data_IF_571421279069
#
_entry.id   IF_571421279069
#
_cell.length_a   1.000
_cell.length_b   1.000
_cell.length_c   1.000
_cell.angle_alpha   90.00
_cell.angle_beta   90.00
_cell.angle_gamma   90.00
#
_symmetry.space_group_name_H-M   'P 1'
#
loop_
_entity.id
_entity.type
_entity.pdbx_description
1 polymer ?
#
# COMPACT_ATOMS: atom_id res chain seq x y z
N UNK A 1 -0.03 1.19 14.06
CA UNK A 1 0.90 1.15 15.05
C UNK A 1 0.41 0.27 16.80
N UNK A 2 1.06 -0.10 17.23
CA UNK A 2 0.39 -0.37 18.75
C UNK A 2 -0.32 0.13 19.21
N UNK A 3 -1.11 1.24 19.70
CA UNK A 3 -1.97 2.21 20.22
C UNK A 3 -3.20 2.19 19.24
N UNK A 4 -3.20 2.29 17.75
CA UNK A 4 -4.58 2.20 17.01
C UNK A 4 -5.40 0.41 16.80
N UNK A 5 -4.38 0.03 17.01
CA UNK A 5 -4.71 -1.87 17.46
C UNK A 5 -5.21 -2.15 18.96
N UNK A 6 -4.83 -1.74 19.43
CA UNK A 6 -5.62 -1.70 20.67
C UNK A 6 -6.66 -1.25 21.09
N UNK A 7 -6.87 0.25 20.26
CA UNK A 7 -8.18 1.11 20.56
C UNK A 7 -9.25 0.63 20.14
N UNK A 8 -8.90 0.58 18.04
CA UNK A 8 -10.03 0.86 17.75
C UNK A 8 -11.08 -0.95 17.18
N UNK A 9 -10.67 -1.73 18.51
CA UNK A 9 -11.41 -3.39 18.33
C UNK A 9 -11.17 -4.33 16.91
N UNK A 10 -10.68 -3.59 16.45
CA UNK A 10 -9.96 -3.92 14.70
C UNK A 10 -8.80 -5.08 15.59
N UNK A 11 -8.00 -5.98 14.10
CA UNK A 11 -7.04 -6.76 14.64
C UNK A 11 -6.47 -6.78 12.59
N UNK A 12 -5.25 -6.69 12.59
CA UNK A 12 -5.00 -6.61 11.22
C UNK A 12 -4.78 -7.54 11.14
N UNK A 13 -4.53 -8.10 9.82
CA UNK A 13 -4.58 -9.79 8.94
C UNK A 13 -3.30 -9.73 8.81
N UNK A 14 -2.89 -8.68 7.59
CA UNK A 14 -1.46 -9.13 7.15
C UNK A 14 -1.18 -7.69 6.48
N UNK A 15 0.75 -7.58 6.52
CA UNK A 15 1.02 -6.46 5.59
C UNK A 15 0.57 -6.73 4.70
N UNK A 16 0.00 -6.05 3.49
CA UNK A 16 -0.43 -6.10 2.06
C UNK A 16 0.45 -4.67 1.09
N UNK A 17 0.55 -3.37 1.71
CA UNK A 17 1.17 -2.68 1.13
C UNK A 17 2.35 -1.80 2.25
N UNK A 18 3.60 -1.78 1.96
CA UNK A 18 4.70 -0.81 2.79
C UNK A 18 4.39 0.49 1.72
N UNK A 19 4.15 1.24 3.25
CA UNK A 19 4.07 2.95 2.19
C UNK A 19 5.24 3.16 3.16
N UNK A 20 5.28 4.75 3.03
CA UNK A 20 5.69 5.84 3.77
C UNK A 20 5.81 6.91 3.50
N UNK A 21 6.13 8.04 4.54
CA UNK A 21 5.52 8.98 4.41
C UNK A 21 6.42 10.06 3.75
N UNK A 22 5.95 10.84 3.00
CA UNK A 22 6.79 11.72 1.89
C UNK A 22 6.28 13.22 1.65
N UNK A 23 6.87 13.87 1.04
CA UNK A 23 6.73 15.36 0.78
C UNK A 23 6.09 15.61 -0.63
N UNK A 24 5.21 16.43 -0.74
CA UNK A 24 5.00 16.63 -2.53
C UNK A 24 4.92 17.74 -2.40
N UNK A 25 5.54 18.79 -3.41
CA UNK A 25 5.83 20.35 -3.53
C UNK A 25 5.41 20.50 -5.09
N UNK A 26 4.98 21.90 -5.00
CA UNK A 26 4.97 22.81 -6.24
C UNK A 26 6.58 22.96 -7.31
N UNK A 27 6.27 22.07 -8.43
CA UNK A 27 7.83 22.21 -9.21
C UNK A 27 8.52 23.47 -9.30
N UNK A 28 7.68 24.42 -9.51
CA UNK A 28 7.89 26.00 -9.45
C UNK A 28 8.62 26.89 -8.17
N UNK A 29 9.10 25.77 -7.26
CA UNK A 29 10.05 26.21 -6.14
C UNK A 29 11.49 25.48 -6.77
N UNK A 30 11.55 24.70 -7.45
CA UNK A 30 12.77 23.87 -8.00
C UNK A 30 13.76 23.20 -6.48
N UNK A 31 12.19 22.58 -5.92
CA UNK A 31 12.70 21.62 -4.47
C UNK A 31 12.90 20.49 -4.76
N UNK A 32 14.19 19.82 -4.86
CA UNK A 32 14.27 18.64 -5.31
C UNK A 32 14.42 17.41 -4.06
N UNK A 33 14.40 17.91 -2.99
CA UNK A 33 14.97 17.07 -1.81
C UNK A 33 14.26 17.64 -0.66
N UNK A 34 13.26 16.74 0.51
CA UNK A 34 13.01 17.18 1.75
C UNK A 34 14.06 17.85 2.57
N UNK A 35 15.13 18.56 2.40
CA UNK A 35 16.05 18.97 3.03
C UNK A 35 16.10 20.48 3.03
N UNK A 36 15.50 20.47 1.95
CA UNK A 36 15.59 22.03 1.31
C UNK A 36 14.16 22.57 1.71
N UNK A 37 13.30 21.90 2.52
CA UNK A 37 12.25 22.83 3.07
C UNK A 37 12.52 23.28 4.42
N UNK A 38 13.49 24.47 4.55
CA UNK A 38 13.96 24.47 5.34
C UNK A 38 13.10 26.36 5.31
N UNK A 39 12.54 26.36 7.05
CA UNK A 39 11.29 27.70 6.58
C UNK A 39 10.16 27.47 5.84
N UNK A 40 10.12 26.54 5.13
CA UNK A 40 9.01 26.49 4.63
C UNK A 40 7.07 26.12 5.30
N UNK A 41 6.08 26.60 4.72
CA UNK A 41 4.87 26.34 5.34
C UNK A 41 4.43 24.78 4.50
N UNK A 42 3.96 23.71 5.47
CA UNK A 42 4.11 22.45 5.64
C UNK A 42 2.62 22.13 6.25
N UNK A 43 1.70 21.45 4.90
CA UNK A 43 0.37 21.16 5.08
C UNK A 43 0.82 19.96 5.96
N UNK A 44 -0.20 19.65 6.66
CA UNK A 44 -0.23 18.02 7.67
C UNK A 44 -1.55 18.49 7.90
N UNK A 45 -2.23 16.71 8.18
CA UNK A 45 -3.54 16.56 9.33
C UNK A 45 -2.86 15.97 10.62
N UNK A 46 -3.59 17.34 11.38
CA UNK A 46 -3.26 17.09 12.71
C UNK A 46 -3.95 15.89 13.46
N UNK A 47 -3.01 15.44 14.58
CA UNK A 47 -3.78 14.43 15.21
C UNK A 47 -3.15 12.74 14.52
N UNK A 48 -1.94 12.95 13.66
CA UNK A 48 -1.98 12.32 12.66
C UNK A 48 -0.45 11.46 13.13
N UNK A 49 -0.23 10.13 12.38
CA UNK A 49 1.38 9.77 12.57
C UNK A 49 2.40 10.90 11.45
N UNK A 50 1.69 11.30 10.55
CA UNK A 50 2.18 11.87 9.73
C UNK A 50 2.56 13.23 10.77
N UNK A 51 1.56 14.09 11.22
CA UNK A 51 2.23 14.98 12.06
C UNK A 51 3.61 14.73 12.87
N UNK A 52 3.63 14.11 13.71
CA UNK A 52 4.88 13.40 14.45
C UNK A 52 6.33 13.19 13.89
N UNK A 53 5.84 12.01 12.52
CA UNK A 53 7.12 11.55 11.77
C UNK A 53 7.58 13.13 11.55
N UNK A 54 6.86 14.38 11.18
CA UNK A 54 7.38 15.33 10.17
C UNK A 54 8.05 16.20 11.65
N UNK A 55 7.65 16.51 12.47
CA UNK A 55 8.28 17.41 13.80
C UNK A 55 9.63 16.35 14.15
N UNK A 56 9.92 14.80 13.95
CA UNK A 56 10.93 14.05 14.27
C UNK A 56 11.91 14.35 13.17
N UNK A 57 11.35 14.02 11.88
CA UNK A 57 12.53 14.15 11.00
C UNK A 57 12.59 15.66 10.64
N UNK A 58 11.75 16.78 11.26
CA UNK A 58 12.43 18.18 11.03
C UNK A 58 13.51 18.61 12.27
N UNK A 59 13.55 17.48 13.13
CA UNK A 59 14.62 18.05 14.55
C UNK A 59 15.76 17.36 14.09
N UNK A 60 15.83 15.76 13.76
CA UNK A 60 16.52 14.98 13.09
C UNK A 60 17.94 15.22 12.16
N UNK A 61 17.16 16.43 11.02
CA UNK A 61 17.52 17.01 9.99
C UNK A 61 18.04 19.11 10.32
N UNK A 62 17.53 18.99 11.31
CA UNK A 62 18.04 20.87 11.95
C UNK A 62 17.28 21.35 10.90
N UNK A 63 15.61 21.31 10.58
CA UNK A 63 15.20 21.94 9.21
C UNK A 63 14.00 22.56 10.54
N UNK A 64 13.66 23.92 10.03
CA UNK A 64 12.60 25.41 10.64
C UNK A 64 11.42 24.94 9.88
N UNK A 65 10.23 24.13 10.53
CA UNK A 65 9.23 24.56 9.27
C UNK A 65 8.47 25.33 10.02
N UNK A 66 6.98 25.72 9.25
CA UNK A 66 5.75 26.26 9.47
C UNK A 66 4.73 24.88 9.25
N UNK A 67 3.98 24.65 10.46
CA UNK A 67 3.28 23.44 10.05
C UNK A 67 1.51 24.51 9.87
N UNK A 68 1.02 24.10 8.97
CA UNK A 68 -0.29 24.10 8.75
C UNK A 68 -1.22 22.95 8.87
N UNK A 69 -2.05 23.45 10.05
CA UNK A 69 -2.40 22.07 10.25
C UNK A 69 -4.21 22.17 9.83
N UNK A 70 -4.68 20.70 9.82
CA UNK A 70 -6.62 20.55 9.34
C UNK A 70 -6.59 19.35 10.12
N UNK A 71 -7.93 18.93 9.79
CA UNK A 71 -8.35 18.09 10.59
C UNK A 71 -8.54 16.93 9.47
N UNK A 72 -9.07 17.19 8.38
CA UNK A 72 -9.34 16.14 6.93
C UNK A 72 -8.42 16.12 6.45
N UNK A 73 -8.40 15.10 6.12
CA UNK A 73 -7.32 15.15 4.24
C UNK A 73 -7.55 15.84 3.34
N UNK A 74 -9.07 16.02 2.97
CA UNK A 74 -9.76 16.99 1.99
C UNK A 74 -9.51 18.27 1.93
N UNK A 75 -9.79 18.91 3.48
CA UNK A 75 -9.23 20.27 3.86
C UNK A 75 -7.66 20.12 3.77
N UNK A 76 -6.82 19.65 4.34
CA UNK A 76 -5.29 19.95 3.75
C UNK A 76 -4.81 19.66 2.36
N UNK A 77 -5.05 18.77 2.10
CA UNK A 77 -5.17 18.39 0.37
C UNK A 77 -5.74 19.70 -0.41
N UNK A 78 -6.63 20.51 -0.44
CA UNK A 78 -7.28 21.80 -0.71
C UNK A 78 -6.38 22.60 -0.56
N UNK A 79 -6.05 23.26 0.87
CA UNK A 79 -5.40 23.73 1.37
C UNK A 79 -3.92 24.08 0.42
N UNK A 80 -3.20 22.63 0.44
CA UNK A 80 -1.78 22.73 -0.20
C UNK A 80 -2.10 23.11 -1.92
N UNK A 81 -3.48 22.45 -2.52
CA UNK A 81 -3.23 22.61 -3.72
C UNK A 81 -3.88 24.27 -4.03
N UNK A 82 -4.54 24.80 -3.22
CA UNK A 82 -5.15 26.45 -3.40
C UNK A 82 -3.56 27.51 -3.23
N UNK A 83 -2.60 26.77 -2.65
CA UNK A 83 -1.38 27.12 -2.54
C UNK A 83 -1.13 27.97 -1.52
N UNK A 84 -1.74 27.58 0.00
CA UNK A 84 -2.17 28.24 1.23
C UNK A 84 -0.41 27.60 1.86
N UNK A 85 0.16 26.39 1.58
CA UNK A 85 1.29 25.65 1.88
C UNK A 85 1.98 25.52 0.53
N UNK A 86 3.52 25.31 0.77
CA UNK A 86 4.65 25.06 0.19
C UNK A 86 5.37 23.79 0.13
N UNK A 87 4.40 22.90 1.13
CA UNK A 87 4.90 21.04 0.77
C UNK A 87 3.70 20.86 1.72
N UNK A 88 2.86 19.78 1.04
CA UNK A 88 2.42 18.56 1.74
C UNK A 88 3.18 17.46 1.95
N UNK A 89 2.69 16.81 3.41
CA UNK A 89 3.35 15.71 4.07
C UNK A 89 2.50 14.57 3.99
N UNK A 90 1.97 13.73 3.31
CA UNK A 90 1.44 12.39 4.03
C UNK A 90 1.83 10.98 3.30
N UNK A 91 1.40 9.87 3.61
CA UNK A 91 1.77 8.49 3.24
C UNK A 91 1.92 9.44 1.47
N UNK A 92 2.96 8.20 0.60
CA UNK A 92 3.39 8.77 -0.54
C UNK A 92 2.36 8.01 -1.84
N UNK A 93 1.21 7.31 -1.39
CA UNK A 93 0.38 6.81 -2.38
C UNK A 93 -0.57 7.62 -2.12
N UNK A 94 -1.26 8.83 -1.17
CA UNK A 94 -1.45 9.67 -0.53
C UNK A 94 -1.15 10.89 -2.01
N UNK A 95 -0.19 11.09 -1.73
CA UNK A 95 0.57 12.13 -2.00
C UNK A 95 0.42 12.01 -4.10
N UNK A 96 0.71 10.58 -3.99
CA UNK A 96 -0.25 10.50 -6.06
C UNK A 96 -1.50 10.42 -6.23
N UNK A 97 -2.47 10.02 -5.10
CA UNK A 97 -3.60 10.06 -5.24
C UNK A 97 -3.76 11.92 -5.22
N UNK A 98 -3.66 12.78 -4.19
CA UNK A 98 -3.81 14.26 -3.83
C UNK A 98 -3.11 14.94 -5.26
N UNK A 99 -2.19 14.29 -5.92
CA UNK A 99 -1.59 14.57 -7.27
C UNK A 99 -2.63 15.02 -8.32
N UNK A 100 -3.25 14.36 -8.62
CA UNK A 100 -4.22 13.75 -9.72
C UNK A 100 -5.95 14.64 -9.43
N UNK A 101 -6.10 15.02 -7.94
CA UNK A 101 -7.29 16.24 -7.94
C UNK A 101 -6.29 17.61 -8.49
N UNK A 102 -5.31 17.73 -8.19
CA UNK A 102 -5.25 19.26 -8.62
C UNK A 102 -5.60 19.11 -10.09
N UNK A 103 -5.52 20.33 -10.82
CA UNK A 103 -5.95 20.96 -12.02
C UNK A 103 -4.72 20.44 -13.04
N UNK A 104 -3.86 20.74 -13.17
CA UNK A 104 -2.46 20.24 -13.56
C UNK A 104 -1.60 19.37 -12.63
N UNK A 105 -1.73 17.82 -12.53
CA UNK A 105 -0.96 17.19 -11.78
C UNK A 105 0.45 17.16 -11.79
N UNK A 106 1.07 17.31 -13.13
CA UNK A 106 2.23 17.78 -14.02
C UNK A 106 2.95 19.13 -13.37
N UNK A 107 2.25 19.46 -12.53
CA UNK A 107 2.72 20.95 -11.35
C UNK A 107 3.41 20.55 -10.15
N UNK A 108 3.09 19.62 -9.65
CA UNK A 108 3.67 18.99 -8.68
C UNK A 108 4.73 17.94 -8.65
N UNK A 109 5.29 17.81 -7.99
CA UNK A 109 6.69 16.90 -7.46
C UNK A 109 6.45 15.78 -6.08
N UNK A 110 6.45 14.55 -6.23
CA UNK A 110 7.01 13.90 -4.99
C UNK A 110 8.24 13.57 -4.75
N UNK A 111 8.79 14.39 -3.68
CA UNK A 111 10.16 14.18 -3.29
C UNK A 111 10.90 12.68 -3.16
N UNK A 112 12.16 12.60 -3.31
CA UNK A 112 12.65 11.02 -3.43
C UNK A 112 12.39 10.64 -1.84
N UNK A 113 12.57 11.61 -0.74
CA UNK A 113 12.99 11.23 0.29
C UNK A 113 11.54 10.22 1.04
N UNK A 114 11.86 9.10 1.99
CA UNK A 114 10.70 8.74 2.77
C UNK A 114 11.18 8.66 3.98
N UNK A 115 10.24 9.09 5.10
CA UNK A 115 10.62 9.46 6.29
C UNK A 115 10.23 8.62 7.41
N UNK A 116 9.46 7.41 6.98
CA UNK A 116 8.69 6.88 7.89
C UNK A 116 8.40 5.25 7.22
N UNK A 117 8.01 4.55 8.31
CA UNK A 117 7.81 3.17 7.37
C UNK A 117 6.03 2.98 8.10
N UNK A 118 5.14 2.50 7.01
CA UNK A 118 4.08 2.74 6.87
C UNK A 118 3.31 1.46 6.46
N UNK A 119 3.44 0.23 7.30
CA UNK A 119 3.16 -1.02 6.87
C UNK A 119 1.26 -1.06 6.81
N UNK A 120 0.78 -0.85 5.89
CA UNK A 120 -0.66 -1.16 5.83
C UNK A 120 -0.77 -2.23 5.25
N UNK A 121 -2.21 -2.47 6.23
CA UNK A 121 -3.23 -4.17 6.05
C UNK A 121 -4.52 -3.92 6.26
N UNK A 122 -4.67 -5.04 5.64
CA UNK A 122 -6.29 -5.40 5.79
C UNK A 122 -6.75 -5.12 6.84
N UNK A 123 -7.45 -4.75 7.79
CA UNK A 123 -8.25 -4.89 8.89
C UNK A 123 -9.52 -5.41 9.30
N UNK A 124 -9.99 -5.75 9.87
CA UNK A 124 -11.15 -7.04 10.44
C UNK A 124 -11.97 -6.51 11.47
N UNK A 125 -12.91 -7.09 12.21
CA UNK A 125 -13.18 -6.93 13.29
C UNK A 125 -12.73 -8.19 14.31
N UNK A 126 -12.33 -7.56 15.39
CA UNK A 126 -11.73 -8.39 16.30
C UNK A 126 -12.60 -9.41 16.98
N UNK A 127 -12.16 -10.81 17.07
CA UNK A 127 -13.12 -11.99 17.15
C UNK A 127 -14.05 -12.81 16.16
N UNK A 128 -13.88 -12.25 14.98
CA UNK A 128 -13.96 -12.72 14.45
C UNK A 128 -13.00 -13.81 13.18
N UNK A 129 -12.44 -15.17 13.65
CA UNK A 129 -11.29 -15.65 13.87
C UNK A 129 -11.66 -16.42 12.61
N UNK A 130 -12.99 -16.87 12.15
CA UNK A 130 -12.99 -17.14 10.76
C UNK A 130 -12.84 -16.18 9.38
N UNK A 131 -13.77 -15.53 9.70
CA UNK A 131 -13.32 -13.77 8.71
C UNK A 131 -11.71 -13.76 8.54
N UNK A 132 -11.08 -13.81 9.87
CA UNK A 132 -9.50 -13.43 9.83
C UNK A 132 -9.00 -14.34 8.76
N UNK A 133 -9.18 -15.66 9.25
CA UNK A 133 -8.53 -17.21 8.01
C UNK A 133 -8.69 -16.65 6.71
N UNK A 134 -10.23 -16.39 6.35
CA UNK A 134 -10.83 -16.36 4.80
C UNK A 134 -9.89 -14.77 4.46
N UNK A 135 -9.50 -13.85 4.89
CA UNK A 135 -8.98 -12.72 4.29
C UNK A 135 -7.19 -13.09 4.26
N UNK A 136 -7.06 -13.61 5.24
CA UNK A 136 -5.46 -13.79 5.26
C UNK A 136 -4.85 -14.83 4.04
N UNK A 137 -6.08 -15.97 4.11
CA UNK A 137 -5.16 -17.02 3.01
C UNK A 137 -5.96 -16.56 1.50
N UNK A 138 -6.93 -15.39 1.55
CA UNK A 138 -6.96 -14.77 -0.02
C UNK A 138 -5.80 -14.30 -0.18
N UNK A 139 -5.08 -13.65 0.61
CA UNK A 139 -4.03 -12.50 0.02
C UNK A 139 -3.10 -13.75 0.18
N UNK A 140 -2.44 -14.22 0.81
CA UNK A 140 -1.50 -15.24 0.66
C UNK A 140 -1.65 -16.00 -0.89
N UNK A 141 -3.13 -16.39 -1.01
CA UNK A 141 -3.09 -16.97 -2.40
C UNK A 141 -2.58 -16.33 -3.27
N UNK A 142 -3.03 -14.94 -3.42
CA UNK A 142 -2.53 -13.33 -4.84
C UNK A 142 -1.06 -13.65 -4.66
N UNK A 143 -0.18 -13.75 -3.36
CA UNK A 143 0.98 -13.37 -3.73
C UNK A 143 1.62 -14.41 -3.77
N UNK A 144 1.03 -15.64 -3.23
CA UNK A 144 1.62 -17.28 -3.89
C UNK A 144 1.44 -17.47 -5.08
N UNK A 145 0.45 -17.01 -5.97
CA UNK A 145 -0.01 -17.25 -7.27
C UNK A 145 1.11 -16.44 -8.11
N UNK A 146 1.26 -15.37 -7.90
CA UNK A 146 2.21 -14.39 -8.25
C UNK A 146 4.25 -15.38 -7.68
N UNK A 147 3.96 -15.88 -7.49
CA UNK A 147 5.53 -16.61 -6.88
C UNK A 147 5.63 -17.77 -7.72
N UNK A 148 4.42 -18.35 -8.39
CA UNK A 148 4.37 -19.57 -8.90
C UNK A 148 4.33 -19.31 -10.76
N UNK A 149 4.24 -18.05 -10.96
CA UNK A 149 3.82 -17.41 -11.96
C UNK A 149 2.20 -17.94 -12.42
N UNK A 150 1.41 -17.84 -11.64
CA UNK A 150 0.00 -18.22 -11.80
C UNK A 150 -0.95 -17.00 -11.75
N UNK A 151 -1.14 -16.52 -13.00
CA UNK A 151 -2.18 -15.20 -13.77
C UNK A 151 -3.64 -15.68 -14.06
N UNK A 152 -4.05 -14.22 -14.05
CA UNK A 152 -6.09 -14.51 -14.44
C UNK A 152 -5.64 -15.42 -15.75
N UNK A 153 -4.58 -15.03 -17.24
CA UNK A 153 -4.58 -15.15 -18.12
C UNK A 153 -4.17 -16.86 -17.91
N UNK A 154 -3.47 -17.46 -17.80
CA UNK A 154 -2.85 -18.75 -17.41
C UNK A 154 -3.21 -19.58 -16.56
N UNK A 155 -4.56 -19.30 -15.54
CA UNK A 155 -4.41 -20.19 -14.25
C UNK A 155 -5.32 -21.46 -15.24
N UNK A 156 -6.16 -21.74 -16.25
CA UNK A 156 -7.28 -22.17 -17.10
C UNK A 156 -5.77 -23.58 -17.41
N UNK A 157 -5.06 -22.89 -18.32
CA UNK A 157 -3.96 -23.79 -19.06
C UNK A 157 -3.29 -24.28 -18.14
N UNK A 158 -2.50 -23.75 -16.84
CA UNK A 158 -1.86 -24.62 -16.08
C UNK A 158 -2.20 -25.05 -15.11
N UNK A 159 -4.35 -25.58 -15.53
CA UNK A 159 -4.82 -26.90 -14.61
C UNK A 159 -4.33 -28.18 -14.91
N UNK A 160 -3.63 -28.39 -15.89
CA UNK A 160 -2.72 -29.87 -16.75
C UNK A 160 -1.44 -29.35 -15.84
N UNK A 161 -0.92 -28.64 -15.37
CA UNK A 161 0.14 -28.69 -14.74
C UNK A 161 0.38 -29.85 -13.86
N UNK A 162 1.81 -30.18 -13.93
CA UNK A 162 2.81 -30.97 -12.99
C UNK A 162 3.15 -31.38 -11.67
N UNK A 163 3.44 -29.89 -11.23
CA UNK A 163 3.52 -29.14 -10.45
C UNK A 163 2.75 -29.24 -9.48
N UNK A 164 2.88 -29.79 -7.98
CA UNK A 164 2.14 -29.69 -7.08
C UNK A 164 1.87 -28.71 -6.71
N UNK A 165 2.75 -27.75 -6.13
CA UNK A 165 2.52 -26.22 -5.43
C UNK A 165 1.24 -25.58 -6.83
N UNK A 166 1.54 -25.44 -7.84
CA UNK A 166 0.23 -25.17 -8.95
C UNK A 166 -1.09 -25.57 -8.97
N UNK A 167 -0.72 -26.92 -8.83
CA UNK A 167 -2.11 -28.04 -8.17
C UNK A 167 -3.04 -27.96 -6.95
N UNK A 168 -2.03 -27.62 -6.38
CA UNK A 168 -3.26 -27.21 -4.49
C UNK A 168 -3.48 -26.03 -4.95
N UNK A 169 -2.70 -25.18 -5.74
CA UNK A 169 -3.10 -23.83 -5.61
C UNK A 169 -4.51 -23.64 -6.57
N UNK A 170 -4.25 -24.42 -7.65
CA UNK A 170 -5.70 -24.48 -8.33
C UNK A 170 -6.97 -25.33 -7.87
N UNK A 171 -6.76 -25.21 -6.71
CA UNK A 171 -7.84 -26.95 -6.12
C UNK A 171 -7.88 -27.72 -6.75
N UNK A 172 -6.82 -28.64 -7.67
CA UNK A 172 -7.29 -30.07 -8.01
C UNK A 172 -6.17 -30.96 -7.06
N UNK A 173 -5.70 -30.85 -5.97
CA UNK A 173 -4.92 -31.46 -4.76
C UNK A 173 -5.81 -30.94 -3.66
N UNK A 174 -6.03 -32.12 -2.86
CA UNK A 174 -6.54 -31.22 -1.41
C UNK A 174 -7.85 -30.54 -1.72
N UNK A 175 -8.62 -30.62 -0.64
CA UNK A 175 -9.83 -29.36 -0.21
C UNK A 175 -9.28 -28.95 0.76
N UNK A 176 -8.33 -28.00 0.19
CA UNK A 176 -7.73 -26.84 1.53
C UNK A 176 -8.76 -25.73 1.75
N UNK A 177 -9.41 -25.94 0.89
CA UNK A 177 -10.36 -24.54 1.24
C UNK A 177 -11.72 -25.23 2.59
N UNK A 178 -11.70 -26.57 2.22
CA UNK A 178 -12.71 -26.83 3.68
C UNK A 178 -12.41 -26.69 5.00
N UNK A 179 -10.77 -26.33 5.21
CA UNK A 179 -9.96 -25.65 6.69
C UNK A 179 -10.72 -24.34 6.83
N UNK A 180 -10.81 -23.90 5.96
CA UNK A 180 -11.49 -22.00 6.00
C UNK A 180 -13.02 -22.25 6.32
N UNK A 181 -13.47 -22.98 5.78
CA UNK A 181 -15.11 -22.84 5.43
C UNK A 181 -15.64 -22.07 4.00
N UNK A 182 -14.23 -22.51 2.63
CA UNK A 182 -14.71 -22.66 1.78
C UNK A 182 -14.72 -23.59 1.17
N UNK A 183 -15.20 -23.97 -0.73
CA UNK A 183 -14.95 -25.25 -0.95
C UNK A 183 -13.89 -25.05 -1.78
N UNK A 184 -13.29 -26.34 -2.49
CA UNK A 184 -12.05 -26.77 -3.23
C UNK A 184 -11.94 -25.21 -3.88
N UNK A 185 -12.65 -24.74 -4.74
CA UNK A 185 -11.42 -24.46 -6.38
C UNK A 185 -11.83 -22.61 -5.35
N UNK A 186 -11.96 -22.54 -4.58
CA UNK A 186 -11.69 -20.91 -3.59
C UNK A 186 -11.14 -20.15 -4.28
N UNK A 187 -9.29 -20.49 -4.26
CA UNK A 187 -7.97 -19.99 -4.65
C UNK A 187 -7.88 -19.90 -6.21
N UNK A 188 -8.26 -21.06 -7.15
CA UNK A 188 -8.56 -20.36 -8.47
C UNK A 188 -9.64 -19.24 -8.68
N UNK A 189 -10.73 -19.10 -7.83
CA UNK A 189 -11.88 -18.09 -8.30
C UNK A 189 -11.09 -16.61 -7.68
N UNK A 190 -10.29 -17.14 -7.22
CA UNK A 190 -9.46 -15.63 -6.85
C UNK A 190 -8.51 -14.78 -7.67
N UNK A 191 -7.83 -16.20 -8.30
CA UNK A 191 -6.68 -15.98 -9.50
C UNK A 191 -7.50 -15.48 -10.83
N UNK A 192 -9.11 -16.17 -11.07
CA UNK A 192 -9.80 -16.22 -12.39
C UNK A 192 -10.38 -14.43 -12.27
N UNK A 193 -10.71 -14.14 -10.84
CA UNK A 193 -11.71 -12.94 -11.09
C UNK A 193 -10.54 -11.39 -10.60
N UNK A 194 -9.79 -11.56 -9.90
CA UNK A 194 -8.70 -10.37 -9.81
C UNK A 194 -7.71 -10.68 -10.07
N UNK A 195 -6.83 -11.95 -10.33
CA UNK A 195 -5.16 -11.94 -11.02
C UNK A 195 -4.46 -12.65 -9.90
N UNK A 196 -3.39 -12.36 -9.72
CA UNK A 196 -2.50 -12.29 -8.64
C UNK A 196 -2.21 -10.96 -8.11
N UNK A 197 -1.24 -11.06 -6.88
CA UNK A 197 -0.72 -9.90 -6.29
C UNK A 197 -0.62 -8.83 -7.08
N UNK A 198 1.11 -9.79 -8.09
CA UNK A 198 1.43 -8.16 -9.06
C UNK A 198 0.55 -7.79 -10.42
N UNK A 199 -0.54 -8.59 -10.46
CA UNK A 199 -1.52 -8.20 -11.48
C UNK A 199 -2.48 -6.90 -11.09
N UNK A 200 -2.92 -7.51 -9.44
CA UNK A 200 -3.65 -6.40 -9.03
C UNK A 200 -2.71 -5.09 -8.67
N UNK A 201 -1.78 -4.72 -8.40
CA UNK A 201 -0.43 -4.14 -7.96
C UNK A 201 -0.58 -3.04 -9.49
N UNK A 202 -0.41 -4.20 -10.32
CA UNK A 202 -0.12 -2.89 -11.62
C UNK A 202 -1.35 -2.58 -12.16
N UNK A 203 -2.35 -2.86 -12.02
CA UNK A 203 -3.99 -2.84 -12.73
C UNK A 203 -4.32 -1.12 -11.95
N UNK A 204 -4.12 -1.44 -10.58
CA UNK A 204 -4.70 -0.20 -9.44
C UNK A 204 -3.64 0.83 -9.20
N UNK A 205 -2.33 0.02 -8.97
CA UNK A 205 -1.59 1.73 -8.84
C UNK A 205 0.00 1.48 -9.32
N UNK A 206 0.22 0.38 -10.09
CA UNK A 206 1.20 0.77 -11.28
C UNK A 206 1.64 1.61 -11.95
N UNK A 207 2.92 1.59 -12.65
CA UNK A 207 3.48 2.63 -13.12
C UNK A 207 2.48 3.01 -14.67
N UNK A 208 1.61 2.25 -15.45
CA UNK A 208 0.85 2.56 -16.21
C UNK A 208 -0.78 2.91 -16.19
N UNK A 209 -0.57 3.08 -14.58
CA UNK A 209 -2.08 3.58 -13.96
C UNK A 209 -1.71 5.43 -14.01
N UNK A 210 -2.90 6.26 -13.50
CA UNK A 210 -2.91 7.53 -13.06
C UNK A 210 -1.95 7.93 -11.80
N UNK A 211 -2.04 7.02 -11.15
CA UNK A 211 -0.92 7.07 -10.05
C UNK A 211 0.24 6.81 -9.78
N UNK A 212 0.85 5.85 -11.02
CA UNK A 212 2.08 5.54 -11.45
C UNK A 212 3.48 5.68 -10.35
N UNK A 213 2.81 4.59 -9.67
CA UNK A 213 3.77 3.72 -8.48
C UNK A 213 4.61 2.81 -9.08
N UNK A 214 5.48 2.66 -8.28
CA UNK A 214 6.44 1.73 -8.65
C UNK A 214 6.25 -0.11 -7.38
N UNK A 215 6.69 -0.65 -7.60
CA UNK A 215 6.26 -1.65 -6.62
C UNK A 215 7.34 -1.82 -5.54
N UNK A 216 8.66 -1.01 -5.60
CA UNK A 216 9.77 -0.89 -4.60
C UNK A 216 10.04 -1.97 -3.62
N UNK A 217 10.11 -1.70 -2.42
CA UNK A 217 9.59 -3.39 -1.52
C UNK A 217 8.42 -4.22 -1.82
N UNK A 218 7.62 -3.58 -2.20
CA UNK A 218 6.17 -4.31 -2.08
C UNK A 218 6.79 -5.41 -3.35
N UNK A 219 7.36 -6.19 -3.47
CA UNK A 219 7.83 -6.90 -4.27
C UNK A 219 7.63 -8.12 -3.73
N UNK A 220 7.73 -9.53 -4.75
CA UNK A 220 7.97 -10.94 -3.82
C UNK A 220 9.80 -10.78 -3.57
N UNK A 221 9.78 -11.90 -2.20
CA UNK A 221 10.64 -12.05 -1.41
C UNK A 221 12.09 -12.18 -2.60
N UNK A 222 11.52 -13.17 -3.52
CA UNK A 222 12.69 -14.22 -4.34
C UNK A 222 12.63 -12.44 -5.30
N UNK A 223 12.63 -11.66 -5.67
CA UNK A 223 12.97 -10.54 -6.25
C UNK A 223 13.87 -9.58 -5.10
N UNK A 224 13.60 -9.28 -4.32
CA UNK A 224 14.39 -8.46 -3.31
C UNK A 224 13.49 -7.49 -2.51
N UNK A 225 11.90 -7.81 -2.47
CA UNK A 225 11.43 -7.23 -2.03
C UNK A 225 10.63 -8.01 -0.20
N UNK A 226 9.60 -7.83 -0.01
CA UNK A 226 8.99 -7.84 1.17
C UNK A 226 7.76 -9.11 1.47
N UNK A 227 7.34 -9.19 0.31
CA UNK A 227 6.25 -10.45 0.10
C UNK A 227 6.37 -11.54 -0.19
N UNK A 228 6.04 -12.21 0.78
CA UNK A 228 6.42 -13.39 0.93
C UNK A 228 5.07 -14.84 1.62
N UNK A 229 4.89 -15.35 1.13
CA UNK A 229 3.61 -16.44 1.87
C UNK A 229 3.87 -17.37 2.43
N UNK A 230 3.05 -18.12 3.37
CA UNK A 230 3.67 -18.97 3.56
C UNK A 230 2.98 -20.34 2.79
N UNK A 231 3.49 -21.71 2.46
CA UNK A 231 2.98 -22.22 2.04
C UNK A 231 2.00 -22.92 2.22
N UNK A 232 0.94 -22.98 0.78
CA UNK A 232 -0.24 -23.19 0.79
C UNK A 232 -0.32 -25.06 0.78
N UNK A 233 -0.47 -25.73 1.78
CA UNK A 233 -0.19 -27.14 2.27
C UNK A 233 -0.92 -27.54 3.18
#
# INVERSE_FOLDING_TARGET
SMSRDASQGSVFVAMDYLDGQGFMVPKKYKIHSAKQLNGATICVQTGTSSEKNLADFARANNIKYKPVVFSTTEATQGAFISGRCQAYTTDRSDLAGARLRAKNPNDYVILPETISKEPLGMAIRRGDDDWFQIVRWSFYTMVEAEELGITQKNADSLRSSKNPNVRRLLGLEEDLGRMIGLDKQWSYRIIKQVGNYGESFEANLGPKTPLGLSRGLNRLWTKGGILISPPIR
#
